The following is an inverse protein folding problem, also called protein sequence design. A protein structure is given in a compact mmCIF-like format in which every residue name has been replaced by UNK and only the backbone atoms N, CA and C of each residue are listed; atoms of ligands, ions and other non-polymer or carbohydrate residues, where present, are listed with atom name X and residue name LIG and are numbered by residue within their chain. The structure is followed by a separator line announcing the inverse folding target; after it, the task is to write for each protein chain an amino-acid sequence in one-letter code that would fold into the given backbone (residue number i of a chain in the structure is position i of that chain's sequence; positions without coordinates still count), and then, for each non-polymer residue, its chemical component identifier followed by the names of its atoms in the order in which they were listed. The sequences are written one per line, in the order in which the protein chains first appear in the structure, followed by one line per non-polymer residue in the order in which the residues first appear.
data_IF_522245211955
#
_entry.id   IF_522245211955
#
_cell.length_a   1.000
_cell.length_b   1.000
_cell.length_c   1.000
_cell.angle_alpha   90.00
_cell.angle_beta   90.00
_cell.angle_gamma   90.00
#
_symmetry.space_group_name_H-M   'P 1'
#
loop_
_entity.id
_entity.type
_entity.pdbx_description
1 polymer ?
#
# COMPACT_ATOMS: atom_id res chain seq x y z
N UNK A 1 -8.93 14.90 2.45
CA UNK A 1 -9.51 13.27 1.73
C UNK A 1 -9.50 12.38 3.47
N UNK A 2 -11.02 11.50 2.91
CA UNK A 2 -11.39 10.75 3.96
C UNK A 2 -10.73 9.38 4.29
N UNK A 3 -10.93 9.05 5.34
CA UNK A 3 -10.47 7.68 5.93
C UNK A 3 -11.74 6.96 5.67
N UNK A 4 -11.08 5.84 5.91
CA UNK A 4 -12.24 4.41 5.96
C UNK A 4 -13.31 4.57 6.94
N UNK A 5 -14.53 4.33 6.51
CA UNK A 5 -15.62 4.60 7.69
C UNK A 5 -15.15 3.63 9.47
N UNK A 6 -15.24 4.83 10.10
CA UNK A 6 -15.58 4.07 11.60
C UNK A 6 -14.64 4.17 12.50
N UNK A 7 -13.56 5.47 12.48
CA UNK A 7 -12.59 5.80 13.26
C UNK A 7 -12.02 7.30 13.51
N UNK A 8 -11.40 7.86 12.23
CA UNK A 8 -11.59 9.41 12.08
C UNK A 8 -12.08 10.12 11.88
N UNK A 9 -12.33 11.41 13.01
CA UNK A 9 -13.18 12.19 13.14
C UNK A 9 -13.18 13.55 12.19
N UNK A 10 -11.86 13.40 11.74
CA UNK A 10 -11.49 14.47 10.48
C UNK A 10 -10.70 14.13 9.26
N UNK A 11 -10.11 14.43 8.22
CA UNK A 11 -9.84 14.07 7.23
C UNK A 11 -8.59 14.14 7.25
N UNK A 12 -7.88 13.61 6.28
CA UNK A 12 -6.38 13.30 5.92
C UNK A 12 -5.77 15.05 6.49
N UNK A 13 -4.52 15.22 7.17
CA UNK A 13 -3.94 16.38 7.47
C UNK A 13 -2.28 15.90 7.64
N UNK A 14 -1.82 17.11 7.66
CA UNK A 14 -0.41 16.90 8.55
C UNK A 14 0.16 16.33 9.14
N UNK A 15 -0.70 15.78 10.05
CA UNK A 15 0.19 15.11 11.06
C UNK A 15 -0.55 13.49 11.60
N UNK A 16 -0.90 12.86 10.22
CA UNK A 16 -1.21 11.68 9.83
C UNK A 16 0.43 11.40 8.97
N UNK A 17 0.68 12.57 8.27
CA UNK A 17 2.05 12.04 7.32
C UNK A 17 3.20 12.35 8.19
N UNK A 18 3.21 13.37 9.59
CA UNK A 18 4.60 13.62 10.41
C UNK A 18 4.40 12.27 11.23
N UNK A 19 3.15 11.60 11.58
CA UNK A 19 2.88 10.88 12.52
C UNK A 19 3.46 9.05 11.65
N UNK A 20 3.32 8.87 10.43
CA UNK A 20 3.96 7.77 9.57
C UNK A 20 5.20 7.84 9.15
N UNK A 21 5.83 8.94 9.16
CA UNK A 21 6.93 8.62 9.58
C UNK A 21 8.25 9.03 10.47
N UNK A 22 7.77 9.40 11.76
CA UNK A 22 8.48 10.22 12.90
C UNK A 22 8.29 8.49 13.63
N UNK A 23 6.98 7.64 13.55
CA UNK A 23 6.74 6.22 14.22
C UNK A 23 8.15 5.66 13.31
N UNK A 24 8.34 5.01 12.44
CA UNK A 24 9.40 4.92 12.08
C UNK A 24 10.50 5.13 12.16
N UNK A 25 11.33 6.06 12.18
CA UNK A 25 12.40 6.95 12.53
C UNK A 25 12.48 7.26 14.02
N UNK A 26 11.54 7.55 14.88
CA UNK A 26 11.92 7.82 15.97
C UNK A 26 11.80 6.93 17.24
N UNK A 27 13.05 6.51 17.86
CA UNK A 27 12.52 5.62 18.77
C UNK A 27 11.73 5.93 20.03
N UNK A 28 11.73 7.10 20.32
CA UNK A 28 11.10 7.86 21.32
C UNK A 28 9.26 8.06 20.96
N UNK A 29 8.98 7.25 19.87
CA UNK A 29 7.80 7.47 19.03
C UNK A 29 6.52 6.12 19.92
N UNK A 30 5.57 6.82 20.50
CA UNK A 30 5.30 5.32 20.97
C UNK A 30 4.67 4.21 20.45
N UNK A 31 4.84 4.18 19.16
CA UNK A 31 4.10 3.18 17.97
C UNK A 31 5.61 2.49 17.48
N UNK A 32 7.11 3.15 17.82
CA UNK A 32 8.21 2.79 17.15
C UNK A 32 8.39 1.38 17.55
N UNK A 33 7.84 0.84 18.93
CA UNK A 33 7.59 -0.68 19.36
C UNK A 33 6.96 -1.99 19.15
N UNK A 34 5.69 -0.55 18.46
CA UNK A 34 4.62 -1.25 18.25
C UNK A 34 4.49 -3.01 17.28
N UNK A 35 3.99 -3.47 17.14
CA UNK A 35 4.25 -5.37 16.22
C UNK A 35 5.28 -5.16 16.19
N UNK A 36 6.73 -5.52 17.30
CA UNK A 36 8.21 -5.71 16.78
C UNK A 36 8.71 -4.16 16.16
N UNK A 37 8.43 -3.44 15.90
CA UNK A 37 9.22 -1.90 15.48
C UNK A 37 10.64 -2.20 14.57
N UNK A 38 10.19 -3.44 13.59
CA UNK A 38 11.40 -3.83 12.59
C UNK A 38 10.46 -2.76 10.97
N UNK A 39 11.60 -1.90 10.79
CA UNK A 39 11.10 -0.67 9.81
C UNK A 39 12.12 -1.27 8.44
N UNK A 40 11.91 -2.65 8.15
CA UNK A 40 12.97 -2.74 7.11
C UNK A 40 13.35 -2.18 6.23
N UNK A 41 12.47 -1.91 5.26
CA UNK A 41 12.85 -0.93 3.74
C UNK A 41 13.56 0.26 4.49
N UNK A 42 12.13 0.93 5.50
CA UNK A 42 12.82 2.86 5.73
C UNK A 42 14.58 2.41 6.78
N UNK A 43 14.97 1.86 7.55
CA UNK A 43 16.05 1.19 7.99
C UNK A 43 17.41 0.88 6.83
N UNK A 44 16.67 -0.25 5.78
CA UNK A 44 17.37 -0.94 4.42
C UNK A 44 17.89 0.31 3.69
N UNK A 45 16.72 1.87 3.46
CA UNK A 45 17.19 2.41 2.63
C UNK A 45 18.07 3.44 3.00
N UNK A 46 18.30 3.28 4.17
CA UNK A 46 19.09 4.81 5.16
C UNK A 46 18.28 5.73 5.25
N UNK A 47 17.22 5.62 5.47
CA UNK A 47 16.11 7.23 5.55
C UNK A 47 16.35 7.46 7.15
N UNK A 48 16.71 6.76 8.00
CA UNK A 48 16.89 7.58 9.76
C UNK A 48 18.44 8.25 9.51
N UNK A 49 19.31 8.62 8.70
CA UNK A 49 20.36 9.21 8.51
C UNK A 49 19.82 10.04 7.70
N UNK A 50 19.17 10.40 6.36
CA UNK A 50 18.70 10.94 5.12
C UNK A 50 17.74 11.55 6.03
N UNK A 51 16.89 11.09 6.19
CA UNK A 51 15.56 12.46 7.15
C UNK A 51 16.27 12.93 8.41
N UNK A 52 16.13 14.02 8.25
CA UNK A 52 16.28 15.08 9.05
C UNK A 52 15.59 15.55 10.09
N UNK A 53 14.52 15.92 9.31
CA UNK A 53 12.88 16.25 9.60
C UNK A 53 12.32 16.42 9.38
N UNK A 54 10.74 16.08 9.27
CA UNK A 54 9.47 16.05 9.31
C UNK A 54 8.51 16.97 9.46
N UNK A 55 8.16 18.05 8.80
CA UNK A 55 7.66 19.20 9.55
C UNK A 55 6.41 19.37 9.68
N UNK A 56 5.45 19.64 9.67
CA UNK A 56 3.76 20.30 9.73
C UNK A 56 4.47 21.21 9.68
N UNK A 57 4.05 22.00 8.27
CA UNK A 57 4.06 24.02 8.42
C UNK A 57 2.80 24.09 8.28
N UNK A 58 1.42 23.34 7.81
CA UNK A 58 0.36 24.05 8.26
C UNK A 58 -0.64 22.60 8.50
N UNK A 59 -2.01 22.93 8.21
CA UNK A 59 -2.71 21.59 8.18
C UNK A 59 -2.69 21.03 6.76
N UNK A 60 -2.26 21.15 5.58
CA UNK A 60 -2.12 20.46 4.37
C UNK A 60 -0.86 20.96 3.87
N UNK A 61 0.32 21.43 4.42
CA UNK A 61 1.63 21.58 4.13
C UNK A 61 2.68 20.45 4.83
N UNK A 62 3.51 19.61 4.61
CA UNK A 62 4.61 19.09 5.09
C UNK A 62 5.82 19.11 4.36
N UNK A 63 6.55 19.75 5.01
CA UNK A 63 8.31 19.89 4.78
C UNK A 63 9.09 18.66 4.70
N UNK A 64 9.99 17.52 4.05
CA UNK A 64 11.10 16.55 4.32
C UNK A 64 11.94 17.83 4.51
N UNK A 65 12.70 17.66 5.73
CA UNK A 65 14.42 17.82 5.60
C UNK A 65 15.17 16.82 5.22
N UNK A 66 16.09 17.19 4.57
CA UNK A 66 16.94 16.54 4.13
C UNK A 66 18.70 16.43 4.85
N UNK A 67 19.50 15.65 5.19
CA UNK A 67 20.86 15.83 5.14
C UNK A 67 21.67 16.04 4.31
N UNK A 68 21.20 15.36 3.18
CA UNK A 68 22.14 15.49 1.74
C UNK A 68 20.68 15.88 0.46
N UNK A 69 21.69 16.18 -0.73
CA UNK A 69 20.18 16.04 -1.80
C UNK A 69 20.23 14.17 -1.80
N UNK A 70 19.38 13.64 -2.33
CA UNK A 70 19.13 12.45 -2.36
C UNK A 70 17.57 12.36 -4.03
N UNK A 71 18.21 11.89 -4.97
CA UNK A 71 17.55 12.22 -6.23
C UNK A 71 16.82 11.20 -6.68
N UNK A 72 16.32 9.91 -5.90
CA UNK A 72 15.18 8.90 -5.81
C UNK A 72 14.28 9.38 -4.83
N UNK A 73 14.62 10.72 -3.76
CA UNK A 73 13.55 10.48 -3.04
C UNK A 73 12.13 10.64 -2.90
N UNK A 74 11.57 11.20 -4.25
CA UNK A 74 10.41 11.53 -4.61
C UNK A 74 9.85 10.08 -5.13
N UNK A 75 10.35 9.39 -5.41
CA UNK A 75 10.27 7.79 -6.03
C UNK A 75 9.90 7.01 -4.65
N UNK A 76 11.29 6.66 -3.81
CA UNK A 76 11.18 6.07 -2.68
C UNK A 76 10.04 6.54 -1.79
N UNK A 77 8.87 8.09 -1.90
CA UNK A 77 8.14 8.03 -1.19
C UNK A 77 6.78 7.71 -1.81
N UNK A 78 7.11 7.28 -2.93
CA UNK A 78 6.16 6.73 -3.92
C UNK A 78 5.90 4.98 -3.30
N UNK A 79 6.75 4.36 -2.61
CA UNK A 79 6.79 3.04 -2.34
C UNK A 79 5.78 2.77 -1.29
N UNK A 80 5.12 1.43 -1.08
CA UNK A 80 4.16 0.97 -0.32
C UNK A 80 4.59 0.87 0.91
N UNK A 81 5.61 1.41 1.59
CA UNK A 81 6.52 1.13 2.83
C UNK A 81 6.36 3.01 3.50
N UNK A 82 5.85 3.29 2.18
CA UNK A 82 5.66 5.52 2.71
C UNK A 82 4.52 5.58 3.00
N UNK A 83 3.28 4.29 2.82
CA UNK A 83 1.67 4.55 3.21
C UNK A 83 1.49 5.47 4.22
N UNK A 84 0.58 6.23 4.43
CA UNK A 84 0.20 7.54 5.16
C UNK A 84 -0.95 6.25 6.08
N UNK A 85 -0.64 6.73 7.59
CA UNK A 85 -1.67 5.78 8.67
C UNK A 85 -2.48 7.59 9.48
N UNK A 86 -2.99 6.87 9.75
CA UNK A 86 -4.35 7.90 11.05
C UNK A 86 -3.70 7.88 12.02
N UNK A 87 -3.16 9.01 12.31
CA UNK A 87 -2.78 9.27 13.66
C UNK A 87 -3.57 9.65 14.50
N UNK A 88 -4.85 10.20 14.41
CA UNK A 88 -6.44 10.27 15.16
C UNK A 88 -6.61 8.49 15.80
N UNK A 89 -6.68 7.60 14.72
CA UNK A 89 -6.58 6.39 14.83
C UNK A 89 -5.90 5.69 16.06
N UNK A 90 -4.39 5.83 15.17
CA UNK A 90 -3.23 5.36 16.59
C UNK A 90 -3.65 6.06 17.60
N UNK A 91 -3.77 7.52 17.57
CA UNK A 91 -4.08 7.91 18.92
C UNK A 91 -5.24 7.01 20.28
N UNK A 92 -6.60 6.93 19.34
CA UNK A 92 -7.63 5.89 19.85
C UNK A 92 -6.95 4.84 20.07
N UNK A 93 -6.28 4.28 19.50
CA UNK A 93 -6.19 2.96 19.59
C UNK A 93 -4.87 2.86 20.89
N UNK A 94 -3.61 3.94 21.15
CA UNK A 94 -3.11 3.81 22.34
C UNK A 94 -4.08 3.99 23.67
N UNK A 95 -5.08 5.23 23.14
CA UNK A 95 -5.89 5.24 24.72
C UNK A 95 -6.74 4.38 24.74
N UNK A 96 -6.96 3.42 23.71
CA UNK A 96 -7.82 2.14 24.49
C UNK A 96 -6.91 0.82 24.48
N UNK A 97 -4.99 1.19 24.93
CA UNK A 97 -4.62 -0.05 25.52
C UNK A 97 -4.04 -0.87 24.50
N UNK A 98 -4.77 -0.91 23.23
CA UNK A 98 -4.81 -2.04 22.06
C UNK A 98 -4.12 -1.45 20.66
N UNK A 99 -2.31 -0.80 20.89
CA UNK A 99 -1.98 0.09 19.67
C UNK A 99 -1.46 -1.06 18.55
N UNK A 100 -1.47 -2.63 18.83
CA UNK A 100 -1.31 -2.96 17.51
C UNK A 100 -2.35 -3.37 16.92
N UNK A 101 -3.80 -2.52 17.21
CA UNK A 101 -4.78 -2.79 16.05
C UNK A 101 -4.78 -1.68 15.02
N UNK A 102 -3.30 -0.60 15.20
CA UNK A 102 -3.38 -0.16 14.39
C UNK A 102 -2.95 -0.78 13.31
N UNK A 103 -1.71 -1.95 13.51
CA UNK A 103 -1.32 -2.51 12.01
C UNK A 103 -2.12 -3.82 11.70
N UNK A 104 -2.67 -4.68 12.73
CA UNK A 104 -3.95 -5.38 12.99
C UNK A 104 -5.09 -5.29 11.72
N UNK A 105 -6.04 -3.85 12.06
CA UNK A 105 -7.30 -3.57 11.60
C UNK A 105 -6.98 -2.21 11.12
N UNK A 106 -6.33 -2.29 10.03
CA UNK A 106 -5.68 -0.87 8.77
C UNK A 106 -7.04 -0.27 8.57
N UNK A 107 -6.65 0.83 9.13
CA UNK A 107 -7.52 2.12 8.57
C UNK A 107 -6.69 3.30 7.47
N UNK A 108 -7.34 3.40 6.29
CA UNK A 108 -6.57 3.76 5.44
C UNK A 108 -7.87 4.94 4.31
N UNK A 109 -7.02 5.37 3.50
CA UNK A 109 -7.62 6.35 2.25
C UNK A 109 -7.79 5.84 1.07
N UNK A 110 -7.44 4.22 0.90
CA UNK A 110 -7.18 4.12 -0.46
C UNK A 110 -8.54 3.59 -1.43
N UNK A 111 -8.88 3.20 -2.40
CA UNK A 111 -9.90 2.54 -2.97
C UNK A 111 -10.77 1.55 -2.42
N UNK A 112 -9.78 0.65 -1.53
CA UNK A 112 -10.56 -0.43 -1.01
C UNK A 112 -10.22 -0.23 0.82
N UNK A 113 -11.35 -1.17 1.15
CA UNK A 113 -11.11 -0.88 3.00
C UNK A 113 -11.32 -2.42 3.11
N UNK A 114 -10.81 -3.05 4.36
CA UNK A 114 -11.02 -4.14 4.92
C UNK A 114 -12.41 -4.64 5.45
N UNK A 115 -12.93 -5.67 5.03
CA UNK A 115 -14.43 -5.83 5.69
C UNK A 115 -14.06 -7.06 6.07
N UNK A 116 -13.23 -8.25 5.83
CA UNK A 116 -12.95 -9.78 6.69
C UNK A 116 -11.68 -10.21 6.51
N UNK A 117 -11.21 -10.70 7.45
CA UNK A 117 -9.98 -11.61 7.23
C UNK A 117 -10.00 -13.09 7.99
N UNK A 118 -9.79 -14.07 7.20
CA UNK A 118 -9.67 -15.21 7.89
C UNK A 118 -8.49 -15.63 7.19
N UNK A 119 -7.74 -15.95 8.25
CA UNK A 119 -6.27 -16.14 8.47
C UNK A 119 -5.99 -17.39 7.49
N UNK A 120 -4.88 -17.91 6.60
CA UNK A 120 -4.93 -18.93 5.50
C UNK A 120 -6.21 -19.39 4.95
N UNK A 121 -6.82 -18.65 4.50
CA UNK A 121 -8.21 -18.88 3.76
C UNK A 121 -8.24 -17.21 2.97
N UNK A 122 -9.04 -16.69 3.56
CA UNK A 122 -9.36 -15.19 2.81
C UNK A 122 -9.52 -13.77 3.00
N UNK A 123 -9.39 -13.20 2.03
CA UNK A 123 -9.13 -11.88 2.53
C UNK A 123 -10.59 -11.09 1.43
N UNK A 124 -11.33 -10.04 2.14
CA UNK A 124 -12.52 -9.85 1.95
C UNK A 124 -12.42 -7.95 1.96
N UNK A 125 -12.52 -7.40 0.67
CA UNK A 125 -12.33 -5.57 0.92
C UNK A 125 -13.81 -5.81 0.30
N UNK A 126 -14.32 -4.39 0.73
CA UNK A 126 -15.39 -3.59 -0.09
C UNK A 126 -14.60 -2.31 -0.92
N UNK A 127 -15.03 -1.80 -2.05
CA UNK A 127 -14.78 -0.36 -2.36
C UNK A 127 -14.92 0.50 -1.51
N UNK A 128 -14.58 1.53 -1.12
CA UNK A 128 -14.63 2.57 -0.36
C UNK A 128 -15.55 3.85 -0.83
N UNK A 129 -16.74 4.21 -0.41
CA UNK A 129 -17.32 4.80 -1.11
C UNK A 129 -17.14 5.89 -1.23
N UNK A 130 -16.19 7.02 0.11
CA UNK A 130 -15.65 8.10 0.63
C UNK A 130 -14.27 7.91 -0.73
N UNK A 131 -13.92 7.32 -1.14
CA UNK A 131 -12.05 7.35 -2.19
C UNK A 131 -12.13 8.74 -3.43
N UNK A 132 -11.38 9.44 -2.24
CA UNK A 132 -10.77 10.59 -3.25
C UNK A 132 -10.66 10.85 -4.34
N UNK A 133 -9.91 9.33 -5.16
CA UNK A 133 -9.60 8.91 -6.25
C UNK A 133 -10.77 8.72 -7.62
N UNK A 134 -10.62 7.82 -8.02
CA UNK A 134 -11.68 7.63 -9.16
C UNK A 134 -11.99 6.02 -8.45
N UNK A 135 -13.09 5.97 -8.44
CA UNK A 135 -13.84 4.86 -7.76
C UNK A 135 -13.65 3.54 -8.45
N UNK A 136 -13.88 2.13 -8.05
CA UNK A 136 -13.45 1.03 -8.67
C UNK A 136 -14.80 0.28 -9.37
N UNK A 137 -14.57 -0.29 -10.26
CA UNK A 137 -15.38 -0.47 -11.25
C UNK A 137 -15.86 -1.88 -9.99
N UNK A 138 -15.55 -2.27 -9.77
CA UNK A 138 -15.92 -3.54 -8.35
C UNK A 138 -16.08 -3.60 -7.47
N UNK A 139 -17.47 -3.52 -6.44
CA UNK A 139 -17.47 -3.62 -4.89
C UNK A 139 -17.19 -4.39 -3.99
N UNK A 140 -16.69 -5.87 -4.59
CA UNK A 140 -15.96 -6.36 -3.56
C UNK A 140 -14.63 -7.02 -4.34
N UNK A 141 -13.86 -7.07 -3.35
CA UNK A 141 -12.68 -7.48 -3.99
C UNK A 141 -11.94 -8.88 -2.98
N UNK A 142 -11.87 -10.24 -3.35
CA UNK A 142 -11.59 -11.34 -2.95
C UNK A 142 -10.51 -12.09 -2.99
N UNK A 143 -9.46 -11.92 -1.78
CA UNK A 143 -8.18 -12.69 -2.06
C UNK A 143 -8.34 -14.14 -1.64
N UNK A 144 -8.62 -14.98 -2.32
CA UNK A 144 -8.84 -16.51 -1.84
C UNK A 144 -7.48 -17.16 -2.11
N UNK A 145 -6.20 -17.24 -0.61
CA UNK A 145 -5.59 -17.77 -0.45
C UNK A 145 -5.17 -19.10 -1.24
N UNK A 146 -4.02 -19.33 -2.06
CA UNK A 146 -4.33 -21.01 -2.73
C UNK A 146 -2.83 -20.93 -3.00
N UNK A 147 -2.18 -21.46 -1.90
CA UNK A 147 -0.53 -21.46 -2.21
C UNK A 147 -0.26 -22.36 -3.26
N UNK A 148 -1.17 -23.41 -3.65
CA UNK A 148 -0.55 -24.24 -4.42
C UNK A 148 -0.81 -23.69 -5.89
N UNK A 149 0.10 -23.29 -6.62
CA UNK A 149 -0.23 -23.64 -8.14
C UNK A 149 -0.97 -23.97 -9.29
N UNK A 150 -0.77 -25.37 -9.59
CA UNK A 150 -1.92 -26.13 -9.95
C UNK A 150 -3.57 -25.56 -9.69
N UNK A 151 -3.70 -25.91 -8.00
CA UNK A 151 -5.12 -25.53 -7.82
C UNK A 151 -5.44 -23.81 -7.97
N UNK A 152 -4.56 -23.22 -8.31
CA UNK A 152 -4.68 -21.72 -8.69
C UNK A 152 -5.19 -21.98 -10.27
N UNK A 153 -4.32 -22.60 -11.01
CA UNK A 153 -5.08 -22.42 -12.51
C UNK A 153 -5.96 -23.32 -12.58
N UNK A 154 -6.56 -24.54 -12.13
CA UNK A 154 -8.03 -25.25 -11.88
C UNK A 154 -9.39 -23.98 -11.41
N UNK A 155 -8.76 -23.51 -10.80
CA UNK A 155 -9.84 -21.87 -10.34
C UNK A 155 -9.84 -21.27 -11.52
N UNK A 156 -9.01 -20.85 -11.91
CA UNK A 156 -9.06 -19.40 -12.99
C UNK A 156 -9.86 -20.40 -14.26
N UNK A 157 -9.52 -21.70 -14.84
CA UNK A 157 -10.18 -22.65 -15.55
C UNK A 157 -11.80 -22.69 -15.38
N UNK A 158 -12.17 -22.74 -13.76
CA UNK A 158 -13.71 -22.66 -13.62
C UNK A 158 -14.10 -21.47 -13.05
N UNK A 159 -13.38 -20.75 -13.79
CA UNK A 159 -13.85 -19.14 -13.41
C UNK A 159 -14.07 -19.10 -11.77
N UNK A 160 -13.39 -19.59 -10.80
CA UNK A 160 -14.02 -19.05 -9.32
C UNK A 160 -12.54 -18.20 -8.63
N UNK A 161 -11.37 -17.93 -9.70
CA UNK A 161 -11.07 -16.72 -9.92
C UNK A 161 -11.22 -16.21 -11.16
N UNK A 162 -10.51 -14.85 -10.84
CA UNK A 162 -10.31 -13.98 -12.22
C UNK A 162 -8.86 -13.76 -12.40
N UNK A 163 -8.42 -13.59 -11.23
CA UNK A 163 -6.56 -13.33 -11.55
C UNK A 163 -6.13 -14.28 -10.62
N UNK A 164 -4.48 -14.87 -10.98
CA UNK A 164 -3.93 -15.05 -10.73
C UNK A 164 -2.22 -15.26 -10.77
N UNK A 165 -1.55 -14.90 -9.85
CA UNK A 165 0.32 -14.75 -9.98
C UNK A 165 0.71 -15.88 -9.68
N UNK A 166 2.02 -15.59 -10.09
CA UNK A 166 3.03 -17.08 -10.20
C UNK A 166 2.72 -18.25 -10.02
N UNK A 167 2.17 -18.25 -12.12
CA UNK A 167 1.66 -19.72 -12.85
C UNK A 167 2.62 -20.74 -12.69
N UNK A 168 3.21 -22.00 -12.36
CA UNK A 168 3.58 -22.93 -12.73
C UNK A 168 4.00 -22.75 -14.30
N UNK A 169 5.13 -22.60 -14.99
CA UNK A 169 5.77 -23.23 -16.63
C UNK A 169 5.51 -24.46 -16.95
N UNK A 170 3.68 -24.88 -16.73
CA UNK A 170 4.02 -26.08 -17.52
C UNK A 170 3.50 -25.58 -18.90
N UNK A 171 4.80 -26.03 -19.89
CA UNK A 171 4.74 -25.42 -20.81
C UNK A 171 4.61 -27.32 -21.80
N UNK A 172 3.12 -27.15 -22.62
CA UNK A 172 2.81 -28.61 -23.20
C UNK A 172 2.39 -28.04 -24.53
N UNK A 173 2.76 -27.44 -24.93
CA UNK A 173 2.88 -26.87 -26.04
C UNK A 173 4.73 -27.80 -27.11
N UNK A 174 4.72 -27.54 -28.69
CA UNK A 174 5.86 -27.38 -29.30
C UNK A 174 6.85 -26.42 -29.46
N UNK A 175 8.23 -25.89 -29.23
CA UNK A 175 8.55 -24.86 -28.72
C UNK A 175 9.12 -24.13 -30.12
N UNK A 176 8.29 -22.79 -30.28
CA UNK A 176 8.90 -21.50 -31.00
C UNK A 176 10.02 -21.41 -30.39
N UNK A 177 10.57 -21.53 -31.12
CA UNK A 177 12.08 -21.34 -31.55
C UNK A 177 12.72 -19.24 -31.18
N UNK A 178 11.60 -18.65 -30.78
CA UNK A 178 11.70 -17.17 -30.71
C UNK A 178 11.14 -16.37 -29.54
N UNK A 179 11.86 -16.59 -28.52
CA UNK A 179 11.29 -15.24 -27.47
C UNK A 179 12.17 -14.03 -27.89
N UNK A 180 10.53 -13.35 -28.49
CA UNK A 180 11.22 -11.56 -29.05
C UNK A 180 11.14 -11.28 -27.58
N UNK A 181 11.66 -10.92 -26.67
CA UNK A 181 11.90 -9.77 -25.39
C UNK A 181 11.85 -8.70 -26.32
N UNK A 182 11.00 -7.69 -26.59
CA UNK A 182 11.31 -6.77 -26.88
C UNK A 182 10.09 -5.35 -26.41
N UNK A 183 11.56 -4.71 -26.14
CA UNK A 183 11.31 -3.32 -25.59
C UNK A 183 10.50 -2.52 -26.26
N UNK A 184 9.78 -2.09 -26.59
CA UNK A 184 9.14 -1.56 -27.32
C UNK A 184 9.49 0.26 -26.85
N UNK A 185 10.49 0.81 -27.37
CA UNK A 185 10.71 1.99 -27.00
C UNK A 185 9.72 2.74 -28.32
N UNK A 186 8.99 3.65 -28.22
CA UNK A 186 8.05 4.28 -28.93
C UNK A 186 8.07 5.05 -30.28
N UNK A 187 7.15 4.62 -31.09
CA UNK A 187 6.64 5.90 -32.16
C UNK A 187 5.37 6.45 -31.96
N UNK A 188 5.14 7.69 -32.14
CA UNK A 188 3.71 8.24 -32.33
C UNK A 188 3.69 8.28 -33.78
N UNK A 189 2.09 8.22 -33.76
CA UNK A 189 1.47 8.96 -35.35
C UNK A 189 0.50 9.05 -35.26
N UNK A 190 0.17 10.66 -35.91
CA UNK A 190 -0.28 11.80 -35.57
C UNK A 190 -2.33 11.16 -36.10
N UNK A 191 -2.73 11.86 -35.53
CA UNK A 191 -3.82 12.37 -35.99
C UNK A 191 -4.26 12.97 -37.62
N UNK A 192 -5.24 12.20 -37.99
CA UNK A 192 -6.12 12.29 -39.70
C UNK A 192 -7.24 12.76 -39.14
N UNK A 193 -7.76 14.01 -39.75
CA UNK A 193 -9.09 13.89 -39.73
C UNK A 193 -10.43 13.42 -40.44
N UNK A 194 -11.60 13.25 -40.19
CA UNK A 194 -12.84 13.38 -40.76
C UNK A 194 -13.49 14.24 -40.30
#
# INVERSE_FOLDING_TARGET
MNWFEGRPTRELNADDVVFSFDRQKNAQNPYHKVSGGSYEYFEGMGLPELISEVKKVDDNTVQFVLTRPEAPFLADLAMDFASILSKEYADAMMKAGTPEKLDLNPIGTGPFQLQQYQKDSRIRYKAFDGYWGTKPKIDTLVFSITPDASVRYAKLQKNECQVMPYPTVVWNGPVPTVVHVGVFTGRYRPHEAG
#
